data_IF_234837958170
#
_entry.id   IF_234837958170
#
_cell.length_a   1.000
_cell.length_b   1.000
_cell.length_c   1.000
_cell.angle_alpha   90.00
_cell.angle_beta   90.00
_cell.angle_gamma   90.00
#
_symmetry.space_group_name_H-M   'P 1'
#
loop_
_entity.id
_entity.type
_entity.pdbx_description
1 polymer ?
#
# COMPACT_ATOMS: atom_id res chain seq x y z
N UNK A 1 -1.81 1.31 18.97
CA UNK A 1 -2.54 1.05 17.98
C UNK A 1 -2.77 2.50 17.23
N UNK A 2 -2.64 2.74 15.31
CA UNK A 2 -3.22 3.35 15.10
C UNK A 2 -4.22 3.54 14.37
N UNK A 3 -4.52 4.96 12.93
CA UNK A 3 -5.00 4.56 11.77
C UNK A 3 -4.65 5.03 10.23
N UNK A 4 -4.87 4.23 9.40
CA UNK A 4 -4.44 4.54 7.99
C UNK A 4 -5.80 4.31 7.36
N UNK A 5 -6.29 5.57 6.38
CA UNK A 5 -7.27 5.85 5.42
C UNK A 5 -6.29 5.57 3.92
N UNK A 6 -7.21 4.33 3.63
CA UNK A 6 -7.05 3.76 2.27
C UNK A 6 -8.34 4.80 1.48
N UNK A 7 -7.85 5.15 0.06
CA UNK A 7 -8.53 6.40 -0.62
C UNK A 7 -8.87 5.40 -2.02
N UNK A 8 -9.72 4.94 -2.23
CA UNK A 8 -10.20 3.89 -3.89
C UNK A 8 -9.84 5.18 -5.08
N UNK A 9 -9.85 4.44 -5.65
CA UNK A 9 -9.64 5.43 -7.28
C UNK A 9 -10.65 6.49 -7.40
N UNK A 10 -11.91 6.43 -7.13
CA UNK A 10 -12.81 7.15 -6.54
C UNK A 10 -13.48 8.09 -5.69
N UNK A 11 -12.45 8.14 -5.02
CA UNK A 11 -12.16 9.07 -4.18
C UNK A 11 -12.72 8.84 -2.77
N UNK A 12 -13.35 7.33 -2.76
CA UNK A 12 -14.01 6.60 -1.33
C UNK A 12 -13.23 6.21 -0.35
N UNK A 13 -13.48 7.31 0.47
CA UNK A 13 -12.26 6.55 1.84
C UNK A 13 -12.62 5.50 2.56
N UNK A 14 -11.47 4.71 3.23
CA UNK A 14 -11.80 3.47 4.19
C UNK A 14 -10.60 4.24 5.44
N UNK A 15 -11.37 3.84 6.41
CA UNK A 15 -10.85 4.44 7.43
C UNK A 15 -10.05 3.48 8.26
N UNK A 16 -9.32 2.43 8.40
CA UNK A 16 -8.82 1.27 9.28
C UNK A 16 -7.94 1.18 10.33
N UNK A 17 -8.29 0.41 11.32
CA UNK A 17 -7.65 0.85 12.70
C UNK A 17 -6.08 -0.53 12.41
N UNK A 18 -5.06 -0.26 12.96
CA UNK A 18 -3.96 -1.25 12.57
C UNK A 18 -2.86 -1.65 13.88
N UNK A 19 -2.45 -2.18 13.73
CA UNK A 19 -1.03 -2.67 14.73
C UNK A 19 0.25 -2.64 14.30
N UNK A 20 0.84 -2.06 14.76
CA UNK A 20 2.53 -1.94 14.21
C UNK A 20 3.15 -3.58 13.61
N UNK A 21 3.89 -3.35 12.72
CA UNK A 21 4.73 -5.17 12.54
C UNK A 21 3.88 -5.51 11.46
N UNK A 22 2.56 -5.17 10.90
CA UNK A 22 1.38 -5.68 9.79
C UNK A 22 2.24 -5.00 8.62
N UNK A 23 2.20 -5.63 7.79
CA UNK A 23 2.42 -4.72 5.96
C UNK A 23 1.29 -3.87 5.88
N UNK A 24 1.42 -3.24 4.82
CA UNK A 24 -0.08 -2.18 4.45
C UNK A 24 -0.80 -3.06 3.21
N UNK A 25 -0.53 -3.92 2.85
CA UNK A 25 -1.30 -5.32 1.85
C UNK A 25 -1.96 -5.75 3.11
N UNK A 26 -1.48 -6.35 4.20
CA UNK A 26 -1.77 -7.16 4.98
C UNK A 26 -3.27 -6.76 6.08
N UNK A 27 -2.77 -5.49 6.31
CA UNK A 27 -4.13 -4.32 6.91
C UNK A 27 -5.50 -4.68 6.25
N UNK A 28 -4.93 -3.98 4.62
CA UNK A 28 -5.87 -3.74 3.74
C UNK A 28 -6.27 -5.20 3.11
N UNK A 29 -6.49 -6.32 2.98
CA UNK A 29 -6.91 -7.99 3.08
C UNK A 29 -7.45 -7.93 4.23
N UNK A 30 -7.03 -7.73 5.58
CA UNK A 30 -7.60 -8.17 7.15
C UNK A 30 -8.92 -7.31 7.37
N UNK A 31 -9.28 -5.89 6.85
CA UNK A 31 -9.74 -5.15 6.53
C UNK A 31 -10.76 -5.22 5.59
N UNK A 32 -10.53 -6.24 4.34
CA UNK A 32 -11.60 -5.89 3.06
C UNK A 32 -11.47 -4.48 2.22
N UNK A 33 -10.69 -3.75 2.11
CA UNK A 33 -10.14 -3.01 1.39
C UNK A 33 -10.40 -3.57 0.20
N UNK A 34 -11.38 -2.50 -0.42
CA UNK A 34 -11.59 -3.05 -2.24
C UNK A 34 -9.86 -2.56 -2.85
N UNK A 35 -9.95 -3.20 -4.04
CA UNK A 35 -8.99 -2.76 -5.09
C UNK A 35 -7.51 -3.19 -4.60
N UNK A 36 -7.37 -4.32 -3.62
CA UNK A 36 -5.79 -4.62 -3.01
C UNK A 36 -5.88 -6.33 -3.56
N UNK A 37 -5.21 -7.24 -4.07
CA UNK A 37 -5.73 -8.43 -4.74
C UNK A 37 -4.88 -9.01 -3.80
N UNK A 38 -3.35 -8.76 -3.62
CA UNK A 38 -2.46 -9.68 -2.75
C UNK A 38 -2.31 -11.25 -3.30
N UNK A 39 -2.18 -11.48 -4.62
CA UNK A 39 -1.98 -12.30 -5.31
C UNK A 39 -1.22 -13.39 -4.86
N UNK A 40 0.51 -12.91 -4.66
CA UNK A 40 1.30 -13.76 -3.78
C UNK A 40 1.48 -13.58 -2.78
N UNK A 41 0.29 -13.49 -1.72
CA UNK A 41 0.34 -13.09 0.03
C UNK A 41 1.48 -12.32 0.18
N UNK A 42 2.05 -11.71 -0.65
CA UNK A 42 3.20 -10.85 -0.20
C UNK A 42 4.17 -11.16 -0.44
N UNK A 43 4.76 -11.71 -1.10
CA UNK A 43 6.21 -12.42 -1.63
C UNK A 43 7.14 -11.68 -2.81
N UNK A 44 6.66 -10.46 -2.99
CA UNK A 44 7.27 -9.35 -3.62
C UNK A 44 6.92 -9.94 -5.65
N UNK A 45 5.91 -10.73 -5.67
CA UNK A 45 5.99 -11.24 -7.04
C UNK A 45 4.58 -10.87 -7.90
N UNK A 46 3.86 -10.21 -7.94
CA UNK A 46 2.58 -9.83 -8.33
C UNK A 46 2.61 -8.79 -9.10
N UNK A 47 2.84 -7.66 -8.08
CA UNK A 47 2.37 -6.25 -8.20
C UNK A 47 0.98 -5.95 -7.53
N UNK A 48 0.14 -6.43 -7.12
CA UNK A 48 -1.35 -6.74 -7.05
C UNK A 48 -1.55 -6.38 -5.91
N UNK A 49 -0.83 -5.27 -5.21
CA UNK A 49 -0.81 -4.77 -3.72
C UNK A 49 -0.49 -3.20 -4.11
N UNK A 50 -0.48 -2.86 -5.49
CA UNK A 50 -0.03 -1.27 -5.96
C UNK A 50 -0.41 -0.13 -4.63
N UNK A 51 -0.14 0.40 -4.01
CA UNK A 51 -0.26 1.82 -3.24
C UNK A 51 0.06 3.11 -3.74
N UNK A 52 -0.09 4.26 -3.77
CA UNK A 52 0.36 5.81 -4.11
C UNK A 52 0.28 6.26 -2.93
N UNK A 53 1.79 6.31 -2.07
CA UNK A 53 1.39 6.94 -1.06
C UNK A 53 1.73 8.59 -1.06
N UNK A 54 0.77 8.73 0.05
CA UNK A 54 0.58 10.56 0.26
C UNK A 54 2.11 10.98 0.60
N UNK A 55 2.72 12.11 -0.16
CA UNK A 55 3.97 12.69 -0.29
C UNK A 55 4.73 12.80 1.00
N UNK A 56 3.64 13.50 2.06
CA UNK A 56 4.15 13.50 3.62
C UNK A 56 4.66 11.93 4.79
N UNK A 57 3.99 11.17 3.29
CA UNK A 57 4.26 9.81 4.85
C UNK A 57 5.44 8.72 3.83
N UNK A 58 5.64 9.35 2.57
CA UNK A 58 6.33 8.65 1.54
C UNK A 58 7.83 8.05 2.63
N UNK A 59 8.91 9.22 3.06
CA UNK A 59 9.78 8.49 4.40
C UNK A 59 9.47 7.47 4.88
N UNK A 60 8.23 7.53 5.51
CA UNK A 60 8.35 6.66 6.60
C UNK A 60 8.24 5.16 5.62
N UNK A 61 7.52 4.97 4.53
CA UNK A 61 8.09 3.74 3.88
C UNK A 61 8.84 2.84 3.72
N UNK A 62 10.03 3.93 3.83
CA UNK A 62 11.39 3.57 3.10
C UNK A 62 11.69 3.08 1.82
N UNK A 63 12.55 2.87 1.56
CA UNK A 63 13.25 2.62 -0.44
C UNK A 63 12.45 1.50 -1.05
N UNK A 64 11.92 1.41 -1.86
CA UNK A 64 11.72 0.33 -2.65
C UNK A 64 12.71 -0.78 -2.62
N UNK A 65 12.80 -1.73 -2.57
CA UNK A 65 13.91 -2.75 -3.42
C UNK A 65 13.98 -3.21 -4.53
N UNK A 66 15.08 -3.23 -5.30
CA UNK A 66 15.26 -3.69 -6.82
C UNK A 66 14.10 -4.98 -7.31
N UNK A 67 13.66 -5.37 -6.50
CA UNK A 67 12.60 -6.86 -6.60
C UNK A 67 11.51 -6.02 -7.01
N UNK A 68 11.26 -4.86 -5.74
CA UNK A 68 10.11 -4.44 -5.72
C UNK A 68 9.44 -3.06 -7.03
N UNK A 69 10.85 -2.66 -7.54
CA UNK A 69 10.96 -1.85 -8.38
C UNK A 69 10.60 -2.20 -9.51
N UNK A 70 11.45 -3.35 -9.82
CA UNK A 70 11.01 -4.48 -10.98
C UNK A 70 9.66 -4.40 -11.14
N UNK A 71 8.69 -5.11 -10.58
CA UNK A 71 7.39 -5.33 -10.64
C UNK A 71 6.74 -4.13 -10.28
N UNK A 72 6.37 -3.02 -9.66
CA UNK A 72 5.87 -1.42 -10.21
C UNK A 72 6.05 -0.86 -11.38
N UNK A 73 7.88 -1.39 -11.99
CA UNK A 73 7.47 -1.08 -13.56
C UNK A 73 6.50 -1.47 -14.56
N UNK A 74 6.13 -2.58 -14.20
CA UNK A 74 5.08 -3.05 -14.81
C UNK A 74 3.41 -2.74 -15.00
N UNK A 75 3.07 -1.88 -13.74
CA UNK A 75 2.01 -1.05 -13.28
C UNK A 75 1.63 0.13 -13.80
N UNK A 76 0.63 -0.13 -14.75
CA UNK A 76 -0.33 1.31 -15.39
C UNK A 76 -0.25 2.61 -14.66
N UNK A 77 -0.40 2.41 -13.69
CA UNK A 77 -0.51 3.86 -13.00
C UNK A 77 0.90 4.10 -11.76
N UNK A 78 1.72 3.86 -12.52
CA UNK A 78 3.14 3.78 -11.31
C UNK A 78 3.16 5.68 -10.97
N UNK A 79 3.56 5.73 -10.02
CA UNK A 79 3.61 6.91 -9.17
C UNK A 79 4.76 7.81 -8.80
N UNK A 80 5.53 8.59 -8.38
CA UNK A 80 6.70 8.30 -8.30
C UNK A 80 6.85 8.02 -6.03
N UNK A 81 5.77 7.73 -5.58
CA UNK A 81 5.60 7.48 -4.11
C UNK A 81 5.39 6.79 -4.06
N UNK A 82 4.93 5.01 -5.28
CA UNK A 82 4.37 3.95 -5.50
C UNK A 82 5.12 3.28 -4.58
N UNK A 83 4.46 1.85 -3.74
CA UNK A 83 4.77 1.12 -3.26
C UNK A 83 4.06 0.15 -3.35
N UNK A 84 4.78 -1.02 -3.48
CA UNK A 84 4.39 -2.57 -2.98
C UNK A 84 3.44 -2.74 -1.44
N UNK A 85 2.34 -2.45 -1.37
CA UNK A 85 1.97 -2.52 -0.10
C UNK A 85 2.29 -3.91 0.81
N UNK A 86 2.88 -4.86 0.27
CA UNK A 86 3.50 -5.61 1.30
C UNK A 86 4.71 -5.91 1.37
N UNK A 87 5.15 -4.76 1.39
CA UNK A 87 6.89 -4.48 1.35
C UNK A 87 6.86 -3.09 2.51
N UNK A 88 5.67 -2.65 2.55
CA UNK A 88 5.71 -1.61 3.85
C UNK A 88 5.30 -1.88 5.06
N UNK A 89 6.19 -1.92 5.76
CA UNK A 89 5.88 -2.61 7.58
C UNK A 89 5.54 -1.17 8.32
N UNK A 90 4.55 -1.18 8.94
CA UNK A 90 3.82 -0.18 9.27
C UNK A 90 4.58 -0.36 10.71
N UNK A 91 4.18 1.27 11.31
CA UNK A 91 5.02 1.57 12.56
C UNK A 91 4.01 2.38 13.30
N UNK A 92 4.32 2.59 14.34
CA UNK A 92 3.74 3.58 15.11
C UNK A 92 3.31 4.78 14.90
N UNK A 93 4.45 5.44 13.80
CA UNK A 93 4.72 6.98 13.79
C UNK A 93 4.15 6.85 12.20
N UNK A 94 3.24 6.03 11.89
CA UNK A 94 2.25 6.14 10.31
C UNK A 94 0.87 6.06 10.86
N UNK A 95 0.28 6.48 12.42
CA UNK A 95 -1.17 6.94 12.66
C UNK A 95 -1.08 8.32 11.96
N UNK A 96 -2.18 7.96 11.19
CA UNK A 96 -3.09 9.02 10.09
C UNK A 96 -2.44 8.69 9.17
N UNK A 97 -1.57 7.71 8.48
CA UNK A 97 -1.25 7.52 7.17
C UNK A 97 -2.43 7.44 6.15
N UNK A 98 -2.08 8.14 5.07
CA UNK A 98 -3.13 8.01 3.96
C UNK A 98 -1.98 7.19 2.91
N UNK A 99 -2.79 6.28 1.88
CA UNK A 99 -2.73 6.14 0.77
C UNK A 99 -3.92 5.76 0.00
N UNK A 100 -3.53 6.24 -1.47
CA UNK A 100 -4.75 6.04 -2.38
C UNK A 100 -4.13 4.26 -3.37
N UNK A 101 -5.62 3.97 -3.83
CA UNK A 101 -4.91 2.62 -4.69
C UNK A 101 -5.45 3.17 -5.91
N UNK A 102 -4.78 2.66 -7.19
CA UNK A 102 -5.16 2.75 -8.41
C UNK A 102 -6.26 2.09 -9.00
N UNK A 103 -6.68 2.59 -9.80
CA UNK A 103 -8.20 2.49 -10.84
C UNK A 103 -7.69 0.33 -11.01
N UNK A 104 -6.51 0.27 -11.32
CA UNK A 104 -6.23 -1.38 -11.45
C UNK A 104 -5.13 -1.98 -11.42
N UNK A 105 -4.79 -3.00 -10.49
CA UNK A 105 -4.08 -3.23 -9.69
C UNK A 105 -3.05 -4.33 -10.80
N UNK A 106 -3.74 -4.48 -12.27
CA UNK A 106 -2.74 -5.15 -12.86
C UNK A 106 -3.66 -4.87 -14.55
#
# INVERSE_FOLDING_TARGET
MGKITFIEHDDTEHVVEFKAGASLMQIAVDHMIPGIDADCGGECACGTCHVIVADEWYDKTGTPGDDEQQMLSMTPELAKTSRLGCQVQTTEAMDGMTVRLPEFQM
#
